data_IF_824117095000
#
_entry.id   IF_824117095000
#
_cell.length_a   1.000
_cell.length_b   1.000
_cell.length_c   1.000
_cell.angle_alpha   90.00
_cell.angle_beta   90.00
_cell.angle_gamma   90.00
#
_symmetry.space_group_name_H-M   'P 1'
#
loop_
_entity.id
_entity.type
_entity.pdbx_description
1 polymer ?
#
# COMPACT_ATOMS: atom_id res chain seq x y z
N UNK A 1 -2.52 16.52 19.06
CA UNK A 1 -3.36 17.21 17.71
C UNK A 1 -1.98 16.57 16.66
N UNK A 2 -0.64 16.67 17.29
CA UNK A 2 0.76 16.64 16.71
C UNK A 2 0.70 15.22 16.14
N UNK A 3 0.39 14.12 16.76
CA UNK A 3 0.50 12.60 16.02
C UNK A 3 -0.66 12.41 15.27
N UNK A 4 -1.67 12.75 15.55
CA UNK A 4 -2.68 12.49 14.62
C UNK A 4 -2.46 12.75 12.89
N UNK A 5 -2.08 14.60 12.91
CA UNK A 5 -1.34 14.74 11.31
C UNK A 5 -0.65 14.09 11.12
N UNK A 6 0.74 13.60 11.65
CA UNK A 6 1.56 12.76 11.29
C UNK A 6 1.25 11.13 11.08
N UNK A 7 0.17 10.64 12.11
CA UNK A 7 -0.06 9.55 11.48
C UNK A 7 -1.59 9.88 9.97
N UNK A 8 -2.28 10.39 9.60
CA UNK A 8 -3.01 11.12 8.58
C UNK A 8 -1.77 11.07 6.94
N UNK A 9 -0.74 11.46 7.35
CA UNK A 9 0.58 11.45 6.46
C UNK A 9 1.28 10.20 6.09
N UNK A 10 1.16 9.76 6.83
CA UNK A 10 1.44 8.14 6.89
C UNK A 10 0.22 7.22 6.35
N UNK A 11 -0.68 7.21 6.64
CA UNK A 11 -1.76 6.65 5.54
C UNK A 11 -1.77 6.67 4.45
N UNK A 12 -1.90 8.20 4.14
CA UNK A 12 -1.61 8.86 2.88
C UNK A 12 -0.55 8.24 2.01
N UNK A 13 0.89 8.30 2.76
CA UNK A 13 1.83 7.97 1.77
C UNK A 13 1.62 5.93 1.42
N UNK A 14 1.43 5.90 2.26
CA UNK A 14 1.08 4.13 2.29
C UNK A 14 -0.29 3.75 0.89
N UNK A 15 -1.02 4.51 1.35
CA UNK A 15 -2.01 4.32 -0.13
C UNK A 15 -1.48 4.68 -1.54
N UNK A 16 -0.67 5.76 -1.79
CA UNK A 16 -0.03 6.35 -2.48
C UNK A 16 1.00 5.38 -3.11
N UNK A 17 1.90 4.64 -2.07
CA UNK A 17 2.45 3.55 -2.58
C UNK A 17 2.27 2.19 -2.89
N UNK A 18 1.28 2.26 -2.42
CA UNK A 18 0.48 0.85 -2.79
C UNK A 18 -0.51 1.20 -3.93
N UNK A 19 -1.36 1.77 -4.56
CA UNK A 19 -1.83 2.40 -5.88
C UNK A 19 -0.63 2.21 -6.66
N UNK A 20 0.83 2.84 -6.62
CA UNK A 20 1.50 3.11 -7.54
C UNK A 20 2.37 1.76 -7.74
N UNK A 21 2.63 1.02 -6.47
CA UNK A 21 2.74 -0.30 -6.84
C UNK A 21 2.03 -1.85 -7.50
N UNK A 22 0.40 -1.44 -7.09
CA UNK A 22 -0.48 -2.28 -7.97
C UNK A 22 -0.77 -1.88 -9.68
N UNK A 23 -0.50 -0.20 -9.82
CA UNK A 23 -0.97 -0.21 -11.42
C UNK A 23 0.30 -0.88 -11.79
N UNK A 24 1.66 -0.83 -11.10
CA UNK A 24 2.96 -1.27 -11.74
C UNK A 24 2.67 -2.28 -11.98
N UNK A 25 2.46 -3.19 -11.18
CA UNK A 25 2.02 -4.98 -11.23
C UNK A 25 1.28 -5.01 -12.26
N UNK A 26 0.14 -4.57 -12.32
CA UNK A 26 -1.03 -4.58 -13.31
C UNK A 26 -0.29 -4.30 -15.18
N UNK A 27 0.28 -2.85 -15.56
CA UNK A 27 0.95 -2.51 -16.25
C UNK A 27 2.23 -4.01 -17.25
N UNK A 28 2.61 -4.82 -15.79
CA UNK A 28 3.83 -5.55 -16.39
C UNK A 28 3.29 -6.97 -16.28
N UNK A 29 1.96 -7.12 -15.65
CA UNK A 29 1.81 -8.42 -15.75
C UNK A 29 1.04 -9.22 -17.60
N UNK A 30 0.97 -9.19 -18.79
CA UNK A 30 1.08 -8.95 -19.94
C UNK A 30 2.33 -9.75 -20.13
N UNK A 31 3.32 -8.54 -19.77
CA UNK A 31 4.61 -8.98 -20.24
C UNK A 31 6.09 -9.75 -19.31
N UNK A 32 5.73 -10.03 -17.89
CA UNK A 32 6.26 -10.61 -17.21
C UNK A 32 5.44 -10.65 -15.76
N UNK A 33 4.70 -11.81 -15.99
CA UNK A 33 3.91 -12.40 -14.57
C UNK A 33 5.04 -12.41 -13.62
N UNK A 34 5.87 -12.79 -13.24
CA UNK A 34 6.79 -13.26 -12.47
C UNK A 34 7.01 -11.89 -11.67
N UNK A 35 7.46 -11.11 -12.32
CA UNK A 35 7.72 -9.29 -11.76
C UNK A 35 6.35 -8.96 -11.85
N UNK A 36 5.08 -9.03 -12.25
CA UNK A 36 3.82 -8.40 -11.43
C UNK A 36 3.44 -9.46 -10.03
N UNK A 37 3.88 -10.36 -10.18
CA UNK A 37 3.41 -11.29 -8.68
C UNK A 37 4.45 -10.77 -7.80
N UNK A 38 5.33 -10.42 -7.71
CA UNK A 38 6.60 -9.88 -6.72
C UNK A 38 6.46 -8.47 -6.18
N UNK A 39 5.45 -7.42 -7.05
CA UNK A 39 5.26 -5.86 -7.27
C UNK A 39 3.91 -6.20 -6.48
N UNK A 40 3.08 -7.05 -6.99
CA UNK A 40 1.62 -7.40 -6.32
C UNK A 40 2.05 -8.07 -4.85
N UNK A 41 2.55 -8.79 -4.73
CA UNK A 41 3.31 -9.22 -2.88
C UNK A 41 3.64 -8.15 -2.16
N UNK A 42 4.55 -7.06 -2.79
CA UNK A 42 4.86 -5.70 -1.79
C UNK A 42 3.66 -4.93 -1.49
N UNK A 43 2.57 -4.99 -2.83
CA UNK A 43 1.61 -4.23 -2.41
C UNK A 43 0.46 -4.84 -1.10
N UNK A 44 0.39 -6.26 -1.58
CA UNK A 44 -0.48 -6.72 -0.20
C UNK A 44 0.14 -6.32 0.88
N UNK A 45 1.20 -6.35 1.55
CA UNK A 45 2.11 -5.75 2.94
C UNK A 45 1.50 -4.69 3.06
N UNK A 46 1.72 -3.65 2.21
CA UNK A 46 1.26 -2.12 2.58
C UNK A 46 -0.26 -2.14 3.09
N UNK A 47 -0.62 -3.40 2.40
CA UNK A 47 -2.45 -3.72 2.44
C UNK A 47 -2.73 -3.73 3.86
N UNK A 48 -2.03 -4.83 4.02
CA UNK A 48 -2.14 -5.26 5.25
C UNK A 48 -1.55 -4.09 6.54
N UNK A 49 -0.23 -3.24 6.38
CA UNK A 49 0.04 -2.47 7.39
C UNK A 49 -1.32 -1.25 7.50
N UNK A 50 -1.72 -0.66 6.11
CA UNK A 50 -3.26 -0.04 6.15
C UNK A 50 -4.07 -0.33 7.31
N UNK A 51 -4.34 -1.41 6.83
CA UNK A 51 -5.30 -2.41 7.69
C UNK A 51 -5.04 -1.93 8.78
N UNK A 52 -3.92 -2.31 9.64
CA UNK A 52 -4.04 -2.13 11.10
C UNK A 52 -3.80 -1.05 11.74
N UNK A 53 -3.28 0.22 10.92
CA UNK A 53 -3.69 1.21 11.08
C UNK A 53 -5.11 2.23 10.99
N UNK A 54 -5.64 1.46 10.16
CA UNK A 54 -7.56 1.82 9.97
C UNK A 54 -7.77 0.73 11.59
N UNK A 55 -7.36 -0.24 11.55
CA UNK A 55 -8.16 -0.81 12.46
C UNK A 55 -7.61 0.09 13.87
N UNK A 56 -6.68 0.23 14.18
CA UNK A 56 -6.30 0.66 15.62
C UNK A 56 -6.84 2.19 15.82
N UNK A 57 -7.32 2.94 14.63
CA UNK A 57 -8.13 4.11 14.45
C UNK A 57 -9.63 4.34 15.00
N UNK A 58 -9.86 3.17 15.23
CA UNK A 58 -11.26 2.87 15.34
C UNK A 58 -11.84 2.76 16.92
N UNK A 59 -10.56 2.15 17.34
CA UNK A 59 -10.64 2.15 19.00
C UNK A 59 -9.53 3.42 19.93
#
# INVERSE_FOLDING_TARGET
MFSWKKNNDRIQNLREKYSRLMRRAYEIAPKNKKKSDFLNKEARQILQELRKLELNHLH
#
